data_IF_377163286625
#
_entry.id   IF_377163286625
#
_cell.length_a   1.000
_cell.length_b   1.000
_cell.length_c   1.000
_cell.angle_alpha   90.00
_cell.angle_beta   90.00
_cell.angle_gamma   90.00
#
_symmetry.space_group_name_H-M   'P 1'
#
loop_
_entity.id
_entity.type
_entity.pdbx_description
1 polymer ?
#
# COMPACT_ATOMS: atom_id res chain seq x y z
N UNK A 1 4.03 -1.05 -15.75
CA UNK A 1 4.24 -0.87 -14.58
C UNK A 1 3.60 0.54 -13.64
N UNK A 2 3.92 1.51 -14.18
CA UNK A 2 3.85 2.68 -13.30
C UNK A 2 2.44 3.21 -13.83
N UNK A 3 1.71 2.93 -14.69
CA UNK A 3 0.36 3.36 -15.41
C UNK A 3 -0.95 2.43 -14.55
N UNK A 4 -0.15 1.40 -14.24
CA UNK A 4 -1.46 0.82 -13.18
C UNK A 4 -1.37 1.20 -11.88
N UNK A 5 -0.17 1.72 -11.19
CA UNK A 5 -0.13 2.37 -9.96
C UNK A 5 -1.03 3.93 -9.94
N UNK A 6 -1.00 4.41 -11.46
CA UNK A 6 -1.22 5.47 -11.35
C UNK A 6 -2.89 5.35 -11.35
N UNK A 7 -3.58 4.22 -12.45
CA UNK A 7 -5.05 3.91 -12.20
C UNK A 7 -5.37 3.30 -10.99
N UNK A 8 -4.92 3.77 -10.00
CA UNK A 8 -5.30 2.78 -8.80
C UNK A 8 -5.56 3.89 -7.73
N UNK A 9 -5.24 5.24 -8.07
CA UNK A 9 -5.11 6.23 -7.33
C UNK A 9 -5.89 7.82 -7.49
N UNK A 10 -6.33 7.45 -9.00
CA UNK A 10 -7.42 8.67 -9.66
C UNK A 10 -8.71 8.29 -9.04
N UNK A 11 -9.22 9.27 -7.95
CA UNK A 11 -10.44 8.99 -7.69
C UNK A 11 -11.88 9.22 -9.44
N UNK A 12 -12.51 8.75 -8.76
CA UNK A 12 -12.88 7.63 -10.19
C UNK A 12 -14.17 9.41 -10.63
N UNK A 13 -13.07 10.02 -11.79
CA UNK A 13 -14.32 11.33 -12.57
C UNK A 13 -14.10 10.86 -13.88
N UNK A 14 -16.11 10.79 -13.61
CA UNK A 14 -16.28 10.58 -15.30
C UNK A 14 -15.69 11.06 -16.11
N UNK A 15 -15.20 10.00 -17.34
CA UNK A 15 -13.91 10.07 -18.04
C UNK A 15 -14.50 11.09 -19.35
N UNK A 16 -16.18 10.58 -19.58
CA UNK A 16 -16.77 11.84 -20.32
C UNK A 16 -16.46 13.20 -20.10
N UNK A 17 -16.37 13.55 -18.90
CA UNK A 17 -16.36 15.19 -18.65
C UNK A 17 -15.20 15.24 -19.15
N UNK A 18 -14.39 14.58 -19.71
CA UNK A 18 -12.78 15.23 -19.36
C UNK A 18 -12.52 14.69 -20.93
N UNK A 19 -13.45 14.09 -21.56
CA UNK A 19 -13.32 14.09 -23.09
C UNK A 19 -14.36 15.35 -23.85
N UNK A 20 -15.55 15.86 -23.06
CA UNK A 20 -16.10 16.81 -23.55
C UNK A 20 -15.02 17.98 -23.36
N UNK A 21 -14.42 17.90 -22.29
CA UNK A 21 -13.55 19.41 -21.92
C UNK A 21 -11.98 19.38 -23.51
N UNK A 22 -11.71 18.18 -23.60
CA UNK A 22 -10.69 17.92 -24.73
C UNK A 22 -11.33 18.63 -25.85
N UNK A 23 -12.36 17.82 -26.34
CA UNK A 23 -13.25 18.04 -27.60
C UNK A 23 -13.63 19.51 -27.61
N UNK A 24 -13.94 20.31 -26.89
CA UNK A 24 -14.35 21.71 -27.18
C UNK A 24 -13.08 22.78 -26.71
N UNK A 25 -11.32 22.18 -26.50
CA UNK A 25 -10.59 22.95 -26.38
C UNK A 25 -9.82 22.66 -27.78
N UNK A 26 -9.64 21.55 -28.17
CA UNK A 26 -8.88 21.29 -29.46
C UNK A 26 -9.70 21.41 -30.96
N UNK A 27 -11.28 21.91 -30.78
CA UNK A 27 -11.93 22.02 -31.97
C UNK A 27 -12.13 23.52 -31.85
N UNK A 28 -11.84 24.35 -32.36
CA UNK A 28 -12.30 25.72 -32.83
C UNK A 28 -12.06 25.87 -34.18
N UNK A 29 -13.05 25.65 -35.37
CA UNK A 29 -12.64 26.43 -36.49
C UNK A 29 -12.11 25.52 -37.82
N UNK A 30 -12.91 24.17 -38.08
CA UNK A 30 -12.37 23.62 -38.96
C UNK A 30 -12.68 24.81 -40.16
N UNK A 31 -11.73 25.29 -41.05
CA UNK A 31 -11.39 25.23 -42.37
C UNK A 31 -12.98 25.54 -42.80
N UNK A 32 -13.27 26.68 -43.47
CA UNK A 32 -14.09 26.81 -44.91
C UNK A 32 -12.51 27.07 -45.65
N UNK A 33 -12.94 26.17 -46.65
CA UNK A 33 -12.00 25.94 -47.46
C UNK A 33 -12.03 27.01 -49.07
N UNK A 34 -11.45 27.59 -49.32
CA UNK A 34 -11.12 28.38 -50.38
C UNK A 34 -9.87 28.66 -51.03
N UNK A 35 -9.68 28.29 -52.36
CA UNK A 35 -8.70 28.65 -52.97
C UNK A 35 -7.61 29.19 -52.70
N UNK A 36 -6.27 27.49 -52.91
CA UNK A 36 -5.32 27.37 -53.21
C UNK A 36 -4.66 28.27 -54.36
N UNK A 37 -3.94 29.17 -54.22
CA UNK A 37 -2.73 29.76 -55.19
C UNK A 37 -2.57 30.82 -54.87
N UNK A 38 -2.95 31.65 -54.98
CA UNK A 38 -2.14 33.26 -53.94
C UNK A 38 -1.54 33.31 -52.90
N UNK A 39 -1.23 32.67 -52.25
CA UNK A 39 -0.40 32.75 -50.84
C UNK A 39 0.87 32.21 -50.97
N UNK A 40 1.47 31.33 -51.76
CA UNK A 40 3.06 30.56 -51.66
C UNK A 40 3.94 31.69 -52.44
N UNK A 41 3.17 32.95 -53.16
CA UNK A 41 4.30 33.73 -54.02
C UNK A 41 4.28 34.64 -53.46
N UNK A 42 3.20 35.19 -52.00
CA UNK A 42 3.20 36.19 -51.27
C UNK A 42 4.40 35.79 -50.14
N UNK A 43 4.29 34.31 -49.82
CA UNK A 43 4.90 34.05 -48.55
C UNK A 43 6.31 33.91 -48.88
N UNK A 44 6.68 33.31 -50.04
CA UNK A 44 8.47 33.02 -50.33
C UNK A 44 8.61 34.25 -50.56
N UNK A 45 8.37 35.89 -50.93
CA UNK A 45 8.44 36.59 -51.16
C UNK A 45 8.71 37.79 -49.94
N UNK A 46 7.82 37.37 -48.70
CA UNK A 46 8.24 38.11 -47.27
C UNK A 46 9.20 37.10 -46.54
N UNK A 47 9.18 35.77 -46.52
CA UNK A 47 10.11 35.03 -46.13
C UNK A 47 12.12 35.55 -46.10
N UNK A 48 12.06 35.45 -47.66
CA UNK A 48 13.72 36.18 -48.80
C UNK A 48 13.88 37.38 -48.35
N UNK A 49 12.80 38.07 -47.82
CA UNK A 49 13.09 39.43 -48.07
C UNK A 49 14.00 40.23 -46.81
N UNK A 50 13.57 39.31 -45.30
CA UNK A 50 13.93 40.42 -44.34
C UNK A 50 14.77 39.28 -43.54
N UNK A 51 15.86 38.75 -44.13
CA UNK A 51 16.75 38.00 -43.30
C UNK A 51 17.90 38.28 -43.93
N UNK A 52 18.78 39.23 -42.95
CA UNK A 52 20.66 39.72 -43.23
C UNK A 52 21.30 38.38 -42.53
N UNK A 53 22.12 38.01 -43.76
CA UNK A 53 22.84 36.90 -43.52
C UNK A 53 24.48 37.29 -43.16
N UNK A 54 23.71 37.63 -41.72
CA UNK A 54 25.24 37.94 -40.66
C UNK A 54 25.97 36.23 -40.38
N UNK A 55 26.68 36.05 -41.55
CA UNK A 55 27.68 35.32 -41.08
C UNK A 55 28.79 35.72 -39.80
N UNK A 56 28.65 35.42 -38.43
CA UNK A 56 29.40 35.53 -37.16
C UNK A 56 29.26 33.94 -36.42
N UNK A 57 30.49 33.18 -37.44
CA UNK A 57 30.90 32.19 -35.84
C UNK A 57 30.72 32.60 -34.51
N UNK A 58 29.66 32.85 -33.80
CA UNK A 58 29.50 32.99 -32.35
C UNK A 58 29.06 31.20 -31.90
N UNK A 59 29.89 30.07 -31.63
CA UNK A 59 30.20 29.19 -30.55
C UNK A 59 28.52 29.36 -29.76
N UNK A 60 27.59 28.65 -30.22
CA UNK A 60 26.70 28.77 -28.96
C UNK A 60 27.23 28.45 -27.71
N UNK A 61 28.04 29.01 -27.14
CA UNK A 61 28.36 28.54 -25.88
C UNK A 61 26.87 27.85 -24.97
N UNK A 62 26.57 26.89 -25.07
CA UNK A 62 25.56 26.32 -24.36
C UNK A 62 25.77 26.44 -22.97
N UNK A 63 25.87 27.40 -22.19
CA UNK A 63 25.36 27.67 -20.65
C UNK A 63 24.50 26.59 -20.54
N UNK A 64 25.75 25.31 -19.22
CA UNK A 64 25.15 24.35 -19.04
C UNK A 64 24.04 25.24 -17.59
N UNK A 65 22.70 25.13 -17.72
CA UNK A 65 22.24 25.74 -16.64
C UNK A 65 22.29 24.60 -15.42
N UNK A 66 23.21 24.70 -14.74
CA UNK A 66 23.58 23.69 -13.31
C UNK A 66 22.32 22.70 -13.44
N UNK A 67 22.34 22.13 -13.32
CA UNK A 67 21.69 20.53 -13.16
C UNK A 67 22.06 20.39 -11.46
N UNK A 68 21.91 21.14 -10.90
CA UNK A 68 21.69 21.55 -9.20
C UNK A 68 19.97 21.50 -8.91
N UNK A 69 19.40 20.24 -9.70
CA UNK A 69 18.06 20.23 -9.07
C UNK A 69 18.27 18.99 -7.60
N UNK A 70 18.71 19.20 -6.99
CA UNK A 70 18.93 18.71 -5.35
C UNK A 70 18.30 17.10 -5.41
N UNK A 71 17.03 17.50 -5.49
CA UNK A 71 15.96 16.18 -5.45
C UNK A 71 14.45 16.54 -6.50
N UNK A 72 14.59 16.16 -7.44
CA UNK A 72 12.74 15.97 -8.33
C UNK A 72 12.08 15.74 -7.46
N UNK A 73 11.21 16.28 -7.44
CA UNK A 73 9.77 16.08 -6.78
C UNK A 73 9.47 14.81 -7.15
N UNK A 74 9.85 13.73 -8.07
CA UNK A 74 9.04 12.71 -7.99
C UNK A 74 10.07 11.82 -7.09
N UNK A 75 11.20 12.17 -7.04
CA UNK A 75 12.59 11.56 -6.01
C UNK A 75 11.93 11.86 -4.46
N UNK A 76 11.59 12.82 -4.12
CA UNK A 76 11.11 13.27 -2.98
C UNK A 76 9.87 12.48 -2.73
N UNK A 77 8.36 12.18 -3.48
CA UNK A 77 7.93 11.57 -3.28
C UNK A 77 8.27 9.84 -2.91
N UNK A 78 8.97 9.13 -3.71
CA UNK A 78 9.51 7.69 -3.13
C UNK A 78 10.25 7.90 -1.91
N UNK A 79 11.10 8.49 -1.72
CA UNK A 79 11.98 9.00 -0.09
C UNK A 79 10.71 9.05 0.58
N UNK A 80 10.03 9.91 0.52
CA UNK A 80 8.71 10.16 1.79
C UNK A 80 8.46 8.54 1.91
N UNK A 81 7.40 8.08 0.76
CA UNK A 81 6.92 6.44 1.15
C UNK A 81 7.76 5.47 1.17
N UNK A 82 8.86 5.46 1.00
CA UNK A 82 10.05 4.60 1.17
C UNK A 82 10.17 4.99 2.79
N UNK A 83 10.30 5.61 3.22
CA UNK A 83 10.56 6.44 4.63
C UNK A 83 9.16 5.98 5.73
N UNK A 84 8.17 5.92 5.08
CA UNK A 84 7.33 5.54 5.82
C UNK A 84 6.92 4.24 5.94
N UNK A 85 6.90 3.77 4.22
CA UNK A 85 6.79 2.15 4.62
C UNK A 85 7.77 1.73 5.77
N UNK A 86 9.21 1.79 5.31
CA UNK A 86 9.99 1.52 6.34
C UNK A 86 9.73 1.81 7.97
N UNK A 87 9.64 2.45 8.33
CA UNK A 87 8.85 2.66 9.36
C UNK A 87 7.87 1.65 10.22
N UNK A 88 6.74 1.44 9.32
CA UNK A 88 5.84 0.46 9.63
C UNK A 88 6.16 -0.84 9.23
N UNK A 89 7.75 -1.36 8.49
CA UNK A 89 8.28 -2.71 8.44
C UNK A 89 8.76 -2.51 9.75
N UNK A 90 9.65 -2.01 10.16
CA UNK A 90 10.22 -2.10 10.95
C UNK A 90 9.57 -2.32 12.89
N UNK A 91 8.44 -1.28 12.74
CA UNK A 91 7.35 -1.56 13.75
C UNK A 91 6.60 -3.02 13.84
N UNK A 92 6.74 -3.70 12.37
CA UNK A 92 6.14 -4.98 12.32
C UNK A 92 6.98 -6.00 13.44
N UNK A 93 8.18 -5.80 12.50
CA UNK A 93 9.44 -6.71 12.88
C UNK A 93 9.88 -6.36 14.71
N UNK A 94 9.26 -5.18 15.23
CA UNK A 94 9.99 -5.65 16.59
C UNK A 94 8.59 -6.20 17.00
N UNK A 95 7.08 -5.96 16.66
CA UNK A 95 6.50 -6.61 17.00
C UNK A 95 6.34 -7.98 16.84
N UNK A 96 6.86 -8.97 15.69
CA UNK A 96 7.53 -10.31 15.83
C UNK A 96 8.44 -10.35 16.59
N UNK A 97 9.71 -9.56 17.22
CA UNK A 97 10.51 -10.01 17.70
C UNK A 97 10.20 -9.87 19.38
N UNK A 98 8.72 -9.12 19.97
CA UNK A 98 8.62 -9.46 20.91
C UNK A 98 8.02 -10.62 21.13
N UNK A 99 6.67 -11.40 20.41
CA UNK A 99 6.62 -12.79 20.30
C UNK A 99 7.57 -13.53 20.49
N UNK A 100 8.47 -13.65 19.59
CA UNK A 100 9.79 -14.51 19.63
C UNK A 100 10.79 -14.68 21.14
N UNK A 101 10.49 -13.20 21.89
CA UNK A 101 11.28 -13.27 22.28
C UNK A 101 10.20 -13.90 24.16
N UNK A 102 9.12 -13.66 24.33
CA UNK A 102 8.51 -14.31 25.04
C UNK A 102 8.82 -15.94 24.54
N UNK A 103 8.87 -16.06 23.56
CA UNK A 103 8.73 -17.33 23.29
C UNK A 103 9.82 -17.80 23.69
N UNK A 104 11.06 -17.56 24.32
CA UNK A 104 12.35 -17.82 23.89
C UNK A 104 12.70 -18.22 25.62
N UNK A 105 11.84 -16.86 26.54
CA UNK A 105 12.07 -17.04 27.83
C UNK A 105 11.21 -17.63 28.87
N UNK A 106 9.93 -18.16 28.23
CA UNK A 106 9.14 -19.14 28.91
C UNK A 106 9.10 -20.52 28.77
N UNK A 107 8.84 -21.28 30.09
CA UNK A 107 8.92 -22.57 29.46
C UNK A 107 7.60 -23.26 28.47
N UNK A 108 7.87 -24.08 27.51
CA UNK A 108 7.19 -24.68 26.78
C UNK A 108 6.74 -25.62 27.15
N UNK A 109 5.33 -26.45 26.85
CA UNK A 109 5.48 -28.01 26.79
C UNK A 109 4.46 -28.61 25.84
N UNK A 110 4.40 -29.69 25.23
CA UNK A 110 3.91 -30.02 24.11
C UNK A 110 2.76 -30.44 24.60
N UNK A 111 1.79 -29.40 23.74
CA UNK A 111 0.27 -29.66 23.66
C UNK A 111 -0.03 -30.41 22.62
N UNK A 112 -0.23 -32.23 22.61
CA UNK A 112 -0.74 -32.43 20.98
C UNK A 112 -0.14 -32.14 19.72
N UNK A 113 -0.69 -31.35 18.83
CA UNK A 113 0.11 -30.80 17.83
C UNK A 113 0.65 -29.27 17.63
N UNK A 114 0.77 -28.88 18.87
CA UNK A 114 0.31 -27.30 19.42
C UNK A 114 1.80 -27.11 20.73
N UNK A 115 2.27 -26.09 20.73
CA UNK A 115 3.62 -25.87 21.83
C UNK A 115 2.75 -24.65 22.70
N UNK A 116 2.60 -25.20 23.93
CA UNK A 116 2.18 -24.37 24.88
C UNK A 116 2.79 -23.80 26.04
N UNK A 117 2.83 -22.03 25.63
CA UNK A 117 4.47 -21.37 26.55
C UNK A 117 3.05 -21.22 27.86
N UNK A 118 4.06 -21.56 29.04
CA UNK A 118 2.79 -20.88 29.68
C UNK A 118 3.70 -20.01 30.29
N UNK A 119 2.98 -18.41 30.48
CA UNK A 119 3.57 -17.20 30.59
C UNK A 119 3.06 -16.87 32.09
N UNK A 120 3.61 -16.08 33.10
CA UNK A 120 3.84 -15.82 34.38
C UNK A 120 3.16 -14.52 34.14
N UNK A 121 2.51 -13.48 35.13
CA UNK A 121 2.43 -12.25 35.23
C UNK A 121 1.33 -11.78 34.34
N UNK A 122 1.29 -10.43 33.95
CA UNK A 122 -0.30 -9.58 33.46
C UNK A 122 0.21 -9.80 31.55
N UNK A 123 0.26 -10.70 31.35
CA UNK A 123 0.04 -10.99 29.70
C UNK A 123 -1.35 -12.00 29.93
N UNK A 124 -2.02 -11.49 28.70
CA UNK A 124 -3.48 -12.00 28.41
C UNK A 124 -2.84 -13.41 27.86
N UNK A 125 -3.90 -14.14 27.95
CA UNK A 125 -4.29 -15.94 26.71
C UNK A 125 -4.14 -15.25 25.18
N UNK A 126 -2.95 -15.71 24.60
CA UNK A 126 -3.22 -15.59 23.46
C UNK A 126 -2.52 -16.70 22.49
N UNK A 127 -3.07 -16.67 21.46
CA UNK A 127 -2.71 -17.77 20.05
C UNK A 127 -1.68 -17.03 19.07
N UNK A 128 -0.85 -17.83 18.41
CA UNK A 128 0.11 -16.85 17.55
C UNK A 128 0.77 -18.35 16.65
N UNK A 129 0.60 -18.35 15.33
CA UNK A 129 0.95 -19.05 14.29
C UNK A 129 0.96 -21.06 14.92
N UNK A 130 1.67 -21.65 15.58
CA UNK A 130 1.41 -22.73 16.03
C UNK A 130 1.89 -22.71 18.16
N UNK A 131 1.66 -21.70 18.59
CA UNK A 131 2.20 -21.67 19.79
C UNK A 131 1.01 -20.94 20.55
N UNK A 132 0.55 -21.42 22.01
CA UNK A 132 -0.41 -20.89 22.64
C UNK A 132 0.11 -19.99 23.92
N UNK A 133 0.09 -19.26 23.90
CA UNK A 133 0.39 -18.16 25.32
C UNK A 133 -0.31 -18.05 26.24
N UNK A 134 -0.45 -19.15 27.14
CA UNK A 134 -1.20 -19.92 28.04
C UNK A 134 -1.30 -18.89 29.63
N UNK A 135 -1.87 -17.51 30.06
CA UNK A 135 -1.44 -17.21 31.14
C UNK A 135 -2.54 -18.08 32.27
N UNK A 136 -1.79 -18.81 33.50
CA UNK A 136 -2.40 -19.80 34.58
C UNK A 136 -2.92 -18.36 35.56
N UNK A 137 -3.68 -17.06 35.10
CA UNK A 137 -4.47 -16.42 35.88
C UNK A 137 -5.62 -17.44 36.80
N UNK A 138 -5.78 -17.23 38.21
CA UNK A 138 -7.28 -17.67 38.79
C UNK A 138 -8.33 -17.86 38.04
N UNK A 139 -8.29 -18.87 37.36
CA UNK A 139 -9.44 -19.39 36.31
C UNK A 139 -9.94 -20.83 36.86
N UNK A 140 -11.10 -21.28 37.21
CA UNK A 140 -11.57 -22.31 37.27
C UNK A 140 -10.83 -23.26 36.04
N UNK A 141 -10.55 -24.66 36.81
CA UNK A 141 -10.97 -26.02 35.44
C UNK A 141 -11.52 -25.61 34.21
N UNK A 142 -13.16 -25.56 34.24
CA UNK A 142 -14.18 -25.39 33.34
C UNK A 142 -13.81 -24.08 32.68
N UNK A 143 -13.22 -23.31 33.08
CA UNK A 143 -13.02 -21.87 32.48
C UNK A 143 -12.00 -21.67 31.25
N UNK A 144 -10.44 -22.58 32.40
CA UNK A 144 -9.51 -22.55 31.47
C UNK A 144 -9.53 -23.49 30.10
N UNK A 145 -10.58 -24.73 30.55
CA UNK A 145 -10.81 -25.46 29.32
C UNK A 145 -11.32 -24.61 28.22
N UNK A 146 -12.63 -24.11 28.27
CA UNK A 146 -12.92 -23.10 27.39
C UNK A 146 -12.39 -22.38 26.96
N UNK A 147 -11.18 -21.32 27.50
CA UNK A 147 -10.43 -20.69 27.18
C UNK A 147 -9.53 -21.38 26.09
N UNK A 148 -8.61 -22.61 26.45
CA UNK A 148 -7.73 -23.13 25.84
C UNK A 148 -8.37 -23.84 24.55
N UNK A 149 -10.02 -24.46 24.32
CA UNK A 149 -10.29 -24.38 23.12
C UNK A 149 -10.39 -23.22 21.89
N UNK A 150 -11.09 -22.37 22.76
CA UNK A 150 -11.06 -20.78 21.67
C UNK A 150 -9.47 -20.81 20.99
N UNK A 151 -8.79 -20.48 21.79
CA UNK A 151 -7.73 -20.71 21.49
C UNK A 151 -6.66 -21.62 20.53
N UNK A 152 -7.02 -23.09 20.76
CA UNK A 152 -6.58 -23.74 19.47
C UNK A 152 -7.67 -23.83 18.34
N UNK A 153 -8.58 -23.29 18.32
CA UNK A 153 -9.62 -22.98 17.34
C UNK A 153 -8.69 -22.01 16.22
N UNK A 154 -8.30 -20.81 16.96
CA UNK A 154 -7.72 -20.18 16.62
C UNK A 154 -6.06 -20.04 15.49
N UNK A 155 -5.67 -21.46 16.12
CA UNK A 155 -4.48 -22.13 15.44
C UNK A 155 -4.94 -23.33 14.25
N UNK A 156 -5.74 -23.52 14.62
CA UNK A 156 -6.46 -24.73 13.65
C UNK A 156 -7.14 -23.97 12.39
N UNK A 157 -7.42 -22.53 12.67
CA UNK A 157 -8.38 -21.80 11.85
C UNK A 157 -6.36 -20.78 11.00
N UNK A 158 -5.69 -20.74 11.38
CA UNK A 158 -4.03 -20.06 11.26
C UNK A 158 -4.82 -18.42 10.99
N UNK A 159 -6.01 -17.78 11.80
CA UNK A 159 -5.91 -16.50 11.63
C UNK A 159 -5.05 -15.55 12.06
N UNK A 160 -3.77 -16.35 12.67
CA UNK A 160 -2.80 -15.12 13.14
C UNK A 160 -2.41 -15.11 11.62
N UNK A 161 -1.80 -16.09 10.63
CA UNK A 161 -1.42 -15.59 9.44
C UNK A 161 -2.16 -14.59 8.72
N UNK A 162 -3.29 -14.68 8.36
CA UNK A 162 -3.93 -13.74 7.85
C UNK A 162 -3.91 -12.37 8.37
N UNK A 163 -3.82 -12.31 9.69
CA UNK A 163 -3.42 -11.29 10.28
C UNK A 163 -2.19 -10.35 10.03
N UNK A 164 -1.36 -11.28 9.75
CA UNK A 164 0.08 -11.09 9.70
C UNK A 164 -0.10 -10.32 7.77
N UNK A 165 -0.44 -11.30 6.67
CA UNK A 165 -1.04 -10.97 5.72
C UNK A 165 -1.39 -9.60 5.39
N UNK A 166 -2.58 -8.87 6.08
CA UNK A 166 -3.02 -7.88 6.24
C UNK A 166 -2.19 -6.55 7.18
N UNK A 167 -1.22 -7.02 8.15
CA UNK A 167 -0.28 -6.40 8.17
C UNK A 167 1.08 -5.68 7.17
N UNK A 168 1.37 -7.31 6.61
CA UNK A 168 1.80 -6.44 5.22
C UNK A 168 1.37 -6.03 4.15
N UNK A 169 0.45 -5.71 3.87
CA UNK A 169 -0.39 -5.05 2.87
C UNK A 169 -0.66 -3.65 3.34
N UNK A 170 -0.46 -2.94 4.45
CA UNK A 170 -0.87 -2.53 5.34
C UNK A 170 0.21 -1.74 5.36
N UNK A 171 1.82 -2.42 5.41
CA UNK A 171 3.14 -1.41 5.24
C UNK A 171 2.86 -1.02 3.60
N UNK A 172 2.61 -1.75 2.61
CA UNK A 172 2.33 -1.49 1.03
C UNK A 172 1.55 -0.25 0.96
N UNK A 173 0.33 -0.58 1.16
CA UNK A 173 -1.08 0.47 1.27
C UNK A 173 -1.41 1.30 2.04
N UNK A 174 -0.22 1.51 2.91
CA UNK A 174 -0.47 2.26 4.58
C UNK A 174 -1.20 3.66 4.43
N UNK A 175 -1.67 4.21 2.90
CA UNK A 175 -2.35 5.53 2.64
C UNK A 175 -3.59 5.12 2.05
N UNK A 176 -4.10 4.21 2.07
CA UNK A 176 -5.44 3.23 1.71
C UNK A 176 -6.17 3.15 2.91
N UNK A 177 -7.42 4.07 3.16
CA UNK A 177 -7.87 3.84 4.40
C UNK A 177 -8.51 2.80 4.10
N UNK A 178 -9.24 1.73 3.19
CA UNK A 178 -9.46 0.40 3.05
C UNK A 178 -9.18 -0.59 4.16
N UNK A 179 -7.65 -0.59 4.00
CA UNK A 179 -6.98 -1.43 4.46
C UNK A 179 -7.05 -1.61 5.63
N UNK A 180 -6.68 -0.28 6.73
CA UNK A 180 -7.51 0.39 7.77
C UNK A 180 -8.69 -0.57 8.41
N UNK A 181 -9.78 -0.34 7.96
CA UNK A 181 -11.05 -1.07 7.82
C UNK A 181 -10.87 -2.82 7.61
N UNK A 182 -10.71 -2.93 6.48
CA UNK A 182 -10.48 -4.37 6.52
C UNK A 182 -9.64 -5.67 7.50
N UNK A 183 -8.98 -5.09 7.81
CA UNK A 183 -8.11 -5.42 9.65
C UNK A 183 -9.28 -5.92 10.55
N UNK A 184 -10.03 -4.90 11.01
CA UNK A 184 -11.02 -4.78 11.80
C UNK A 184 -12.27 -6.05 11.64
N UNK A 185 -12.54 -5.63 10.14
CA UNK A 185 -13.44 -6.76 9.88
C UNK A 185 -13.57 -7.83 9.74
N UNK A 186 -11.76 -8.47 9.29
CA UNK A 186 -11.32 -9.54 9.34
C UNK A 186 -11.47 -10.43 10.71
N UNK A 187 -10.99 -9.73 11.70
CA UNK A 187 -10.88 -9.81 13.38
C UNK A 187 -12.21 -9.81 13.68
N UNK A 188 -13.22 -9.52 13.49
CA UNK A 188 -14.44 -9.65 13.61
C UNK A 188 -15.31 -11.26 13.19
N UNK A 189 -14.70 -11.08 12.11
CA UNK A 189 -14.86 -12.71 11.17
C UNK A 189 -14.39 -13.62 11.98
N UNK A 190 -13.01 -13.51 12.25
CA UNK A 190 -12.59 -14.72 12.60
C UNK A 190 -12.81 -14.86 14.14
N UNK A 191 -13.13 -14.33 15.03
CA UNK A 191 -13.89 -14.38 16.37
C UNK A 191 -15.34 -14.88 16.48
N UNK A 192 -16.01 -14.23 15.05
CA UNK A 192 -17.07 -15.09 14.77
C UNK A 192 -17.07 -16.47 14.20
N UNK A 193 -16.12 -17.03 13.55
CA UNK A 193 -15.65 -18.22 13.32
C UNK A 193 -15.21 -18.88 14.44
N UNK A 194 -14.40 -18.52 15.29
CA UNK A 194 -13.75 -19.20 16.57
C UNK A 194 -15.32 -19.50 17.47
N UNK A 195 -16.19 -18.43 17.34
CA UNK A 195 -17.47 -18.70 18.58
C UNK A 195 -18.37 -19.75 18.26
N UNK A 196 -18.75 -19.92 16.79
CA UNK A 196 -18.82 -21.16 15.93
C UNK A 196 -18.65 -22.18 16.42
N UNK A 197 -17.38 -22.20 16.04
CA UNK A 197 -16.66 -23.60 16.17
C UNK A 197 -16.92 -24.24 17.42
N UNK A 198 -16.75 -23.58 19.18
CA UNK A 198 -16.75 -23.58 20.22
C UNK A 198 -18.50 -24.02 20.45
N UNK A 199 -19.76 -24.05 19.48
CA UNK A 199 -20.88 -24.03 19.77
C UNK A 199 -21.04 -25.56 18.81
N UNK A 200 -20.36 -26.18 18.27
CA UNK A 200 -20.21 -27.21 17.23
C UNK A 200 -21.64 -27.55 16.08
N UNK A 201 -21.37 -26.02 15.50
CA UNK A 201 -21.84 -25.44 14.33
C UNK A 201 -20.89 -25.98 13.29
N UNK A 202 -21.45 -26.58 12.23
CA UNK A 202 -19.85 -27.00 10.97
C UNK A 202 -19.74 -25.86 10.37
N UNK A 203 -18.63 -25.95 9.84
CA UNK A 203 -17.79 -24.54 9.18
C UNK A 203 -17.98 -24.96 7.93
#
# INVERSE_FOLDING_TARGET
MVSLFISLTIPILPSAALVKAIEKKIIPATLKIDESNTYRDTFEKVIFSNIPVSNTETNPKIESIPNNSILSPLSIFFLLYTVVSGLFLFKLIINILKVFRILRNNPSENFSKYKLILVNGDTPTFSFLNYIFFNNRNLDNGQKNSVLMHEVTHLHQRHTLDIMIVEFFKIIFWFNPVIWRYKKSLCEVHECLADQAILGIPQ
#
